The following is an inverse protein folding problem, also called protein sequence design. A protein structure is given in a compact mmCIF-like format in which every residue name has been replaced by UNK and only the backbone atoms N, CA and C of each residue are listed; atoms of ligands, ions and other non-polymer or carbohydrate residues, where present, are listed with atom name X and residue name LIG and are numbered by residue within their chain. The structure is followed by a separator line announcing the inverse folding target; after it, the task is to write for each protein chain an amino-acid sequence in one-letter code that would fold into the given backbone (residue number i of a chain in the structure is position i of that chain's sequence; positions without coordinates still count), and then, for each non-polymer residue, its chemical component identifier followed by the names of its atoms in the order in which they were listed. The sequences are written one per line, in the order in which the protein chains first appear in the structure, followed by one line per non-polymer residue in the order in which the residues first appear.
data_IF_540683977322
#
_entry.id   IF_540683977322
#
_cell.length_a   1.000
_cell.length_b   1.000
_cell.length_c   1.000
_cell.angle_alpha   90.00
_cell.angle_beta   90.00
_cell.angle_gamma   90.00
#
_symmetry.space_group_name_H-M   'P 1'
#
loop_
_entity.id
_entity.type
_entity.pdbx_description
1 polymer ?
#
# COMPACT_ATOMS: atom_id res chain seq x y z
N UNK A 1 63.44 -47.20 33.45
CA UNK A 1 64.11 -46.93 32.23
C UNK A 1 63.03 -47.42 30.58
N UNK A 2 61.95 -46.73 30.73
CA UNK A 2 61.32 -45.90 29.17
C UNK A 2 60.58 -47.62 28.86
N UNK A 3 59.22 -47.54 28.44
CA UNK A 3 58.39 -46.83 27.40
C UNK A 3 56.91 -46.76 28.08
N UNK A 4 56.90 -45.31 27.62
CA UNK A 4 55.50 -44.38 27.54
C UNK A 4 54.64 -44.82 26.22
N UNK A 5 53.37 -45.69 26.79
CA UNK A 5 52.27 -45.62 25.31
C UNK A 5 51.49 -44.25 25.81
N UNK A 6 51.29 -43.61 24.44
CA UNK A 6 50.87 -42.13 24.16
C UNK A 6 49.47 -42.90 23.55
N UNK A 7 48.63 -43.06 24.56
CA UNK A 7 47.13 -43.15 23.89
C UNK A 7 46.66 -41.88 23.17
N UNK A 8 46.76 -41.94 21.86
CA UNK A 8 46.15 -40.74 20.64
C UNK A 8 44.41 -40.98 21.08
N UNK A 9 43.57 -40.63 21.42
CA UNK A 9 42.44 -40.05 21.53
C UNK A 9 42.14 -39.56 20.40
N UNK A 10 41.70 -40.15 19.43
CA UNK A 10 41.29 -39.56 17.79
C UNK A 10 39.98 -38.84 18.13
N UNK A 11 40.13 -37.49 17.86
CA UNK A 11 38.79 -36.45 17.88
C UNK A 11 38.20 -36.70 16.63
N UNK A 12 36.83 -37.26 16.66
CA UNK A 12 35.94 -37.16 15.48
C UNK A 12 35.43 -36.29 15.33
N UNK A 13 35.91 -35.01 14.55
CA UNK A 13 35.18 -34.13 14.32
C UNK A 13 33.98 -34.39 13.44
N UNK A 14 32.84 -34.55 13.67
CA UNK A 14 31.74 -34.76 12.85
C UNK A 14 31.20 -33.32 12.42
N UNK A 15 31.79 -33.14 11.46
CA UNK A 15 31.25 -32.41 10.01
C UNK A 15 30.12 -32.37 9.50
N UNK A 16 28.80 -31.85 10.81
CA UNK A 16 27.68 -31.66 10.27
C UNK A 16 27.97 -30.43 8.72
N UNK A 17 27.04 -31.18 7.67
CA UNK A 17 27.12 -30.32 6.46
C UNK A 17 26.01 -28.83 6.96
N UNK A 18 26.50 -27.78 7.48
CA UNK A 18 26.14 -26.48 7.53
C UNK A 18 25.22 -26.95 6.35
N UNK A 19 23.98 -26.80 6.55
CA UNK A 19 22.95 -25.91 5.15
C UNK A 19 22.83 -24.82 5.66
N UNK A 20 23.53 -23.71 5.09
CA UNK A 20 23.13 -22.36 4.86
C UNK A 20 22.15 -22.02 4.26
N UNK A 21 20.68 -21.89 5.19
CA UNK A 21 19.39 -21.29 4.09
C UNK A 21 19.92 -20.10 3.31
N UNK A 22 20.06 -20.50 1.93
CA UNK A 22 19.87 -20.06 1.08
C UNK A 22 18.50 -18.91 0.45
N UNK A 23 18.28 -18.61 1.46
CA UNK A 23 16.83 -17.26 1.23
C UNK A 23 17.12 -17.08 -0.12
N UNK A 24 16.37 -17.11 -1.37
CA UNK A 24 16.58 -16.16 -2.78
C UNK A 24 15.96 -14.94 -1.94
N UNK A 25 16.98 -13.44 -2.11
CA UNK A 25 16.65 -12.54 -2.06
C UNK A 25 15.94 -11.93 -3.24
N UNK A 26 14.59 -11.80 -2.70
CA UNK A 26 13.70 -11.23 -3.40
C UNK A 26 14.25 -10.05 -4.29
N UNK A 27 15.56 -9.27 -3.84
CA UNK A 27 16.26 -7.94 -3.91
C UNK A 27 17.08 -8.24 -5.05
N UNK A 28 17.59 -9.97 -5.77
CA UNK A 28 18.18 -10.19 -6.32
C UNK A 28 17.69 -10.44 -7.88
N UNK A 29 16.12 -10.17 -7.95
CA UNK A 29 15.34 -10.08 -9.04
C UNK A 29 15.81 -8.55 -9.97
N UNK A 30 15.60 -9.03 -11.33
CA UNK A 30 15.72 -7.99 -12.14
C UNK A 30 14.20 -6.92 -11.98
N UNK A 31 14.99 -5.25 -11.79
CA UNK A 31 13.97 -4.04 -11.74
C UNK A 31 12.45 -4.75 -12.48
N UNK A 32 12.59 -5.51 -13.76
CA UNK A 32 11.12 -5.80 -14.33
C UNK A 32 10.33 -6.50 -13.70
N UNK A 33 11.20 -7.50 -12.99
CA UNK A 33 9.99 -8.67 -12.69
C UNK A 33 9.47 -7.89 -10.87
N UNK A 34 10.15 -7.16 -10.78
CA UNK A 34 9.93 -6.06 -9.12
C UNK A 34 8.60 -5.32 -9.82
N UNK A 35 8.77 -4.75 -10.64
CA UNK A 35 7.83 -4.24 -11.54
C UNK A 35 6.15 -4.97 -11.83
N UNK A 36 6.62 -5.83 -12.46
CA UNK A 36 5.42 -7.25 -12.80
C UNK A 36 4.94 -7.11 -11.20
N UNK A 37 5.67 -7.76 -10.30
CA UNK A 37 4.73 -8.04 -9.10
C UNK A 37 4.30 -6.77 -8.82
N UNK A 38 4.72 -5.73 -8.50
CA UNK A 38 4.20 -4.44 -8.05
C UNK A 38 3.01 -4.28 -8.52
N UNK A 39 2.72 -4.27 -10.02
CA UNK A 39 1.99 -3.40 -10.55
C UNK A 39 0.39 -4.72 -10.55
N UNK A 40 0.93 -5.80 -10.34
CA UNK A 40 -0.24 -7.19 -10.26
C UNK A 40 -0.78 -7.01 -8.57
N UNK A 41 0.28 -6.92 -7.62
CA UNK A 41 0.13 -6.44 -6.16
C UNK A 41 -0.60 -5.38 -5.77
N UNK A 42 -0.08 -3.96 -6.66
CA UNK A 42 -1.10 -3.00 -6.37
C UNK A 42 -1.92 -2.82 -7.12
N UNK A 43 -3.34 -3.72 -7.06
CA UNK A 43 -4.83 -3.69 -7.67
C UNK A 43 -5.31 -1.94 -7.72
N UNK A 44 -5.06 -1.98 -6.09
CA UNK A 44 -6.33 -0.69 -5.37
C UNK A 44 -5.30 -0.10 -4.40
N UNK A 45 -5.59 0.88 -4.42
CA UNK A 45 -5.44 1.55 -2.97
C UNK A 45 -6.58 2.37 -1.91
N UNK A 46 -7.06 2.20 -0.96
CA UNK A 46 -7.79 2.15 0.03
C UNK A 46 -8.09 3.33 0.58
N UNK A 47 -7.98 4.37 0.85
CA UNK A 47 -8.23 5.80 1.51
C UNK A 47 -9.37 5.61 1.72
N UNK A 48 -9.59 5.62 3.12
CA UNK A 48 -10.90 5.31 4.15
C UNK A 48 -10.80 6.52 4.80
N UNK A 49 -11.48 7.52 4.71
CA UNK A 49 -12.25 8.49 6.16
C UNK A 49 -12.28 8.34 7.10
N UNK A 50 -11.62 8.33 8.17
CA UNK A 50 -11.84 7.53 9.76
C UNK A 50 -12.00 9.07 10.76
N UNK A 51 -12.74 9.37 11.74
CA UNK A 51 -13.94 8.24 11.91
C UNK A 51 -14.95 7.92 10.77
N UNK A 52 -15.45 6.92 10.77
CA UNK A 52 -16.70 7.22 10.08
C UNK A 52 -18.06 7.64 10.90
N UNK A 53 -19.03 7.87 10.24
CA UNK A 53 -20.63 8.37 11.82
C UNK A 53 -20.76 7.10 12.40
N UNK A 54 -20.60 7.44 13.77
CA UNK A 54 -20.33 6.18 15.03
C UNK A 54 -21.90 5.25 14.49
N UNK A 55 -23.38 5.62 13.72
CA UNK A 55 -24.34 4.90 13.02
C UNK A 55 -23.71 4.07 11.74
N UNK A 56 -22.98 4.71 10.80
CA UNK A 56 -23.07 4.52 9.46
C UNK A 56 -21.62 3.33 9.21
N UNK A 57 -21.98 2.11 8.95
CA UNK A 57 -20.94 0.85 8.91
C UNK A 57 -20.47 1.62 7.57
N UNK A 58 -18.98 1.23 7.60
CA UNK A 58 -17.97 1.83 7.00
C UNK A 58 -18.08 0.70 5.34
N UNK A 59 -17.99 1.16 3.67
CA UNK A 59 -18.57 0.46 3.15
C UNK A 59 -17.41 -0.61 3.28
N UNK A 60 -16.04 -0.31 2.51
CA UNK A 60 -15.15 -1.71 3.64
C UNK A 60 -14.88 -1.90 5.07
N UNK A 61 -15.07 -3.10 5.39
CA UNK A 61 -14.76 -3.13 6.84
C UNK A 61 -12.95 -3.70 6.58
N UNK A 62 -12.28 -3.06 7.47
CA UNK A 62 -10.96 -3.60 7.77
C UNK A 62 -10.63 -4.39 8.58
N UNK A 63 -10.47 -5.86 8.42
CA UNK A 63 -10.13 -7.08 8.91
C UNK A 63 -8.53 -6.64 9.46
N UNK A 64 -7.29 -6.09 8.84
CA UNK A 64 -6.20 -5.88 8.91
C UNK A 64 -5.85 -4.24 9.01
N UNK A 65 -4.47 -4.24 9.67
CA UNK A 65 -3.91 -3.05 9.49
C UNK A 65 -4.39 -2.17 8.17
N UNK A 66 -4.52 -0.52 8.28
CA UNK A 66 -4.94 0.41 7.33
C UNK A 66 -3.95 0.47 6.45
N UNK A 67 -2.40 -0.08 6.73
CA UNK A 67 -1.59 0.29 5.81
C UNK A 67 -0.79 -0.89 4.93
N UNK A 68 -2.09 -2.37 5.21
CA UNK A 68 -2.17 -3.94 4.63
C UNK A 68 -3.21 -3.35 3.07
N UNK A 69 -4.34 -2.14 3.28
CA UNK A 69 -4.76 -1.79 2.07
C UNK A 69 -4.05 -0.31 1.16
N UNK A 70 -2.83 0.02 1.75
CA UNK A 70 -2.31 0.79 0.95
C UNK A 70 -0.96 0.22 -0.04
N UNK A 71 -1.46 -0.59 -0.59
CA UNK A 71 -0.04 -1.36 -1.49
C UNK A 71 0.81 -0.82 -1.66
N UNK A 72 1.10 0.55 -2.72
CA UNK A 72 2.11 1.50 -3.27
C UNK A 72 2.77 2.07 -2.14
N UNK A 73 2.48 2.15 -0.83
CA UNK A 73 2.54 2.61 0.75
C UNK A 73 3.89 1.27 1.00
N UNK A 74 3.09 0.24 1.03
CA UNK A 74 3.38 -0.76 1.62
C UNK A 74 5.08 -1.49 0.58
N UNK A 75 4.54 -1.41 -0.45
CA UNK A 75 5.95 -1.19 -1.37
C UNK A 75 6.84 -0.64 -0.76
N UNK A 76 6.58 0.76 -0.84
CA UNK A 76 7.42 2.30 -0.71
C UNK A 76 8.18 1.93 0.51
N UNK A 77 7.72 1.33 1.55
CA UNK A 77 7.67 0.80 3.04
C UNK A 77 9.01 -0.26 3.57
N UNK A 78 9.24 -0.93 2.28
CA UNK A 78 10.52 -2.39 2.61
C UNK A 78 11.48 -1.81 2.73
N UNK A 79 11.94 -1.35 1.67
CA UNK A 79 13.73 -1.45 1.58
C UNK A 79 14.04 -0.17 0.32
N UNK A 80 14.86 0.12 0.28
CA UNK A 80 15.64 1.40 -0.38
C UNK A 80 15.34 0.81 -1.73
N UNK A 81 15.26 -0.13 -2.31
CA UNK A 81 15.10 -0.68 -3.89
C UNK A 81 13.70 -0.66 -4.14
N UNK A 82 12.87 -1.04 -3.24
CA UNK A 82 11.26 -0.93 -3.70
C UNK A 82 11.21 0.37 -3.51
N UNK A 83 11.49 1.04 -2.54
CA UNK A 83 10.75 2.66 -2.49
C UNK A 83 11.72 3.07 -3.77
N UNK A 84 12.88 2.80 -4.53
CA UNK A 84 13.30 4.08 -5.31
C UNK A 84 12.32 3.53 -6.66
N UNK A 85 11.82 2.07 -6.88
CA UNK A 85 10.93 1.42 -8.00
C UNK A 85 9.47 1.79 -8.03
N UNK A 86 9.08 2.22 -6.27
CA UNK A 86 7.45 2.78 -6.21
C UNK A 86 7.27 3.90 -6.58
N UNK A 87 8.41 4.86 -6.21
CA UNK A 87 8.65 6.26 -6.43
C UNK A 87 8.93 6.62 -7.81
N UNK A 88 9.15 5.59 -8.85
CA UNK A 88 9.24 5.67 -9.96
C UNK A 88 8.34 5.44 -11.16
N UNK A 89 7.28 4.18 -10.39
CA UNK A 89 6.03 4.26 -11.09
C UNK A 89 4.68 4.51 -10.52
N UNK A 90 4.59 6.08 -11.21
CA UNK A 90 3.45 6.86 -10.58
C UNK A 90 1.96 6.37 -10.47
N UNK A 91 1.67 4.88 -12.04
CA UNK A 91 0.62 4.25 -11.75
C UNK A 91 0.42 3.47 -10.84
N UNK A 92 1.36 3.21 -9.97
CA UNK A 92 1.06 2.46 -8.47
C UNK A 92 0.18 3.33 -7.48
N UNK A 93 0.12 4.53 -7.68
CA UNK A 93 -0.17 5.83 -6.92
C UNK A 93 -1.29 6.13 -7.48
N UNK A 94 -1.77 5.72 -9.08
CA UNK A 94 -2.78 6.55 -9.47
C UNK A 94 -4.08 5.20 -9.66
N UNK A 95 -4.06 4.24 -8.83
CA UNK A 95 -5.60 3.57 -8.46
C UNK A 95 -5.68 3.53 -7.23
N UNK A 96 -7.11 4.09 -7.17
CA UNK A 96 -7.36 4.39 -5.61
C UNK A 96 -9.09 4.22 -5.58
N UNK A 97 -9.60 3.31 -4.26
CA UNK A 97 -10.75 3.52 -3.76
C UNK A 97 -10.78 4.34 -2.37
N UNK A 98 -11.81 5.39 -2.94
CA UNK A 98 -11.94 6.52 -2.24
C UNK A 98 -13.07 6.33 -1.06
N UNK A 99 -13.33 6.56 0.20
CA UNK A 99 -14.72 6.40 1.10
C UNK A 99 -14.45 7.37 1.89
N UNK A 100 -15.55 8.57 1.32
CA UNK A 100 -14.96 9.75 1.83
C UNK A 100 -16.62 10.01 2.52
N UNK A 101 -16.47 10.90 3.47
CA UNK A 101 -17.62 11.16 4.36
C UNK A 101 -17.61 12.63 3.94
N UNK A 102 -19.00 13.10 4.47
CA UNK A 102 -19.68 14.56 4.19
C UNK A 102 -19.26 15.82 5.02
N UNK A 103 -18.71 14.79 6.34
CA UNK A 103 -18.21 16.02 7.36
C UNK A 103 -17.59 17.19 6.88
N UNK A 104 -17.36 17.96 6.88
CA UNK A 104 -16.70 19.25 6.96
C UNK A 104 -15.29 19.07 7.65
N UNK A 105 -15.39 18.89 8.32
CA UNK A 105 -13.98 18.34 9.32
C UNK A 105 -13.38 16.62 8.70
N UNK A 106 -12.76 17.27 7.37
CA UNK A 106 -12.16 15.86 6.87
C UNK A 106 -10.92 15.73 7.78
N UNK A 107 -10.20 14.82 8.17
CA UNK A 107 -9.34 14.31 9.29
C UNK A 107 -8.01 14.64 8.17
N UNK A 108 -7.19 15.56 8.65
CA UNK A 108 -6.25 16.05 8.08
C UNK A 108 -4.73 15.24 7.37
N UNK A 109 -4.91 13.82 8.50
CA UNK A 109 -4.04 12.82 7.67
C UNK A 109 -4.93 12.41 6.45
N UNK A 110 -5.76 11.75 6.33
CA UNK A 110 -6.66 11.41 5.67
C UNK A 110 -6.35 12.79 4.12
N UNK A 111 -6.41 13.75 3.95
CA UNK A 111 -6.09 14.75 3.02
C UNK A 111 -4.88 14.72 2.69
N UNK A 112 -3.65 14.51 3.81
CA UNK A 112 -2.50 14.58 3.72
C UNK A 112 -1.77 12.92 2.95
N UNK A 113 -2.49 12.43 2.82
CA UNK A 113 -2.22 10.98 2.40
C UNK A 113 -2.96 10.72 0.95
N UNK A 114 -4.22 11.49 0.65
CA UNK A 114 -5.17 11.62 -0.50
C UNK A 114 -3.61 12.71 -1.35
N UNK A 115 -3.55 13.61 -0.77
CA UNK A 115 -2.30 14.59 -1.69
C UNK A 115 -1.16 13.79 -2.12
N UNK A 116 -0.55 13.05 -1.07
CA UNK A 116 0.41 12.29 -1.46
C UNK A 116 0.20 11.33 -2.50
N UNK A 117 -0.89 10.63 -2.57
CA UNK A 117 -0.93 9.98 -3.68
C UNK A 117 -1.32 10.35 -4.69
N UNK A 118 -1.71 11.34 -4.99
CA UNK A 118 -1.69 12.98 -6.25
C UNK A 118 -0.87 13.07 -6.56
N UNK A 119 0.33 13.42 -5.75
CA UNK A 119 1.49 14.43 -6.17
C UNK A 119 2.27 12.66 -6.52
N UNK A 120 2.19 11.45 -6.28
CA UNK A 120 3.18 10.64 -6.87
C UNK A 120 2.55 10.01 -7.87
N UNK A 121 1.33 9.83 -8.15
CA UNK A 121 0.45 9.73 -9.51
C UNK A 121 1.39 10.65 -10.45
N UNK A 122 1.78 11.96 -10.78
CA UNK A 122 2.05 12.39 -11.21
C UNK A 122 1.11 12.74 -12.42
N UNK A 123 1.87 12.46 -13.44
CA UNK A 123 0.84 12.07 -14.80
C UNK A 123 -0.01 11.30 -15.29
N UNK A 124 0.23 9.78 -14.19
CA UNK A 124 -0.09 8.66 -14.47
C UNK A 124 -1.76 9.38 -14.91
N UNK A 125 -2.73 8.16 -15.60
CA UNK A 125 -3.72 7.96 -15.66
C UNK A 125 -4.80 7.70 -14.31
N UNK A 126 -5.62 8.60 -13.88
CA UNK A 126 -5.87 7.93 -12.39
C UNK A 126 -7.52 6.89 -12.72
N UNK A 127 -7.57 5.93 -11.88
CA UNK A 127 -8.02 5.16 -11.93
C UNK A 127 -9.03 5.11 -10.63
N UNK A 128 -9.99 5.79 -10.37
CA UNK A 128 -10.92 6.09 -9.05
C UNK A 128 -12.49 5.35 -9.19
N UNK A 129 -12.51 4.68 -7.73
CA UNK A 129 -13.35 4.38 -7.17
C UNK A 129 -13.73 4.65 -6.24
N UNK A 130 -15.14 5.68 -5.94
CA UNK A 130 -15.50 6.49 -4.98
C UNK A 130 -16.71 6.09 -4.62
N UNK A 131 -16.78 6.29 -3.47
CA UNK A 131 -17.89 5.89 -2.35
C UNK A 131 -18.28 7.12 -1.40
N UNK A 132 -18.97 8.04 -1.64
CA UNK A 132 -19.23 9.23 -0.23
C UNK A 132 -21.07 8.74 0.31
N UNK A 133 -20.18 9.08 1.56
CA UNK A 133 -21.51 9.18 2.04
C UNK A 133 -22.48 10.03 2.25
N UNK A 134 -23.42 10.81 1.28
CA UNK A 134 -24.71 11.51 1.76
C UNK A 134 -25.45 11.82 2.71
N UNK A 135 -25.84 12.50 3.50
CA UNK A 135 -26.95 12.99 3.95
C UNK A 135 -27.93 13.15 3.29
N UNK A 136 -28.90 12.30 3.56
CA UNK A 136 -30.50 12.39 3.01
C UNK A 136 -31.19 14.05 3.51
N UNK A 137 -30.90 14.78 4.50
CA UNK A 137 -31.65 16.08 5.00
C UNK A 137 -30.87 17.22 4.81
N UNK A 138 -29.56 17.43 3.83
CA UNK A 138 -29.26 18.83 3.63
C UNK A 138 -29.21 19.00 2.48
N UNK A 139 -30.41 20.34 1.79
CA UNK A 139 -30.36 20.39 0.59
C UNK A 139 -29.34 21.25 0.13
N UNK A 140 -28.46 21.88 0.50
CA UNK A 140 -27.12 22.18 -0.04
C UNK A 140 -25.37 21.94 0.66
N UNK A 141 -25.36 20.97 0.81
CA UNK A 141 -23.96 20.75 1.31
C UNK A 141 -22.44 21.17 0.13
N UNK A 142 -21.75 21.56 -0.05
CA UNK A 142 -20.68 22.07 -0.60
C UNK A 142 -19.92 20.54 -0.61
N UNK A 143 -19.63 20.64 -1.67
CA UNK A 143 -18.70 19.47 -2.11
C UNK A 143 -17.40 19.01 -1.28
N UNK A 144 -17.49 17.88 -0.69
CA UNK A 144 -15.87 17.35 0.27
C UNK A 144 -14.64 17.94 -0.24
N UNK A 145 -13.91 18.31 0.86
CA UNK A 145 -12.92 19.00 0.22
C UNK A 145 -12.26 17.63 -0.37
N UNK A 146 -12.16 16.67 0.10
CA UNK A 146 -11.45 15.62 -0.55
C UNK A 146 -11.84 15.63 -2.17
N UNK A 147 -13.12 15.60 -2.52
CA UNK A 147 -14.27 15.60 -3.65
C UNK A 147 -13.42 16.52 -4.72
N UNK A 148 -13.39 18.25 -4.27
CA UNK A 148 -12.68 19.06 -4.84
C UNK A 148 -11.03 18.95 -5.00
N UNK A 149 -10.57 18.02 -3.96
CA UNK A 149 -9.25 17.92 -4.02
C UNK A 149 -9.18 17.37 -5.59
N UNK A 150 -9.68 15.91 -6.07
CA UNK A 150 -9.89 14.97 -6.81
C UNK A 150 -10.24 16.36 -8.08
N UNK A 151 -11.64 16.91 -7.72
CA UNK A 151 -11.69 17.69 -9.41
C UNK A 151 -10.74 18.30 -9.94
N UNK A 152 -9.62 18.75 -9.12
CA UNK A 152 -8.30 19.54 -10.07
C UNK A 152 -7.76 18.40 -10.55
N UNK A 153 -7.64 17.63 -10.52
CA UNK A 153 -7.02 16.38 -11.47
C UNK A 153 -7.71 15.68 -12.50
N UNK A 154 -8.90 16.02 -12.51
CA UNK A 154 -10.20 15.52 -13.53
C UNK A 154 -9.55 15.08 -14.99
N UNK A 155 -8.46 16.06 -15.87
CA UNK A 155 -8.32 16.06 -17.08
C UNK A 155 -7.53 14.56 -17.06
N UNK A 156 -6.92 13.58 -15.71
CA UNK A 156 -6.17 12.49 -16.08
C UNK A 156 -7.38 11.79 -15.80
N UNK A 157 -8.38 11.76 -15.68
CA UNK A 157 -8.99 10.73 -14.97
C UNK A 157 -9.38 9.44 -15.95
N UNK A 158 -9.16 8.61 -15.94
CA UNK A 158 -9.32 7.69 -17.33
C UNK A 158 -10.54 7.03 -16.99
N UNK A 159 -10.78 6.35 -15.62
CA UNK A 159 -11.90 5.77 -14.87
C UNK A 159 -12.35 5.85 -13.79
N UNK A 160 -13.43 6.38 -13.89
CA UNK A 160 -14.32 6.61 -12.43
C UNK A 160 -15.94 5.49 -12.48
N UNK A 161 -15.27 4.59 -11.15
CA UNK A 161 -17.09 3.74 -10.87
C UNK A 161 -17.34 4.39 -9.38
N UNK A 162 -18.49 5.01 -10.25
CA UNK A 162 -19.64 5.38 -8.51
C UNK A 162 -19.90 4.33 -7.89
N UNK A 163 -19.35 3.78 -7.05
CA UNK A 163 -20.93 3.09 -6.34
C UNK A 163 -21.65 3.87 -5.56
N UNK A 164 -22.69 3.69 -5.78
CA UNK A 164 -24.38 4.38 -5.39
C UNK A 164 -24.72 2.52 -4.78
N UNK A 165 -25.20 2.34 -3.98
CA UNK A 165 -26.17 1.51 -3.24
C UNK A 165 -27.69 2.24 -3.43
N UNK A 166 -28.25 1.75 -4.38
CA UNK A 166 -29.76 2.07 -4.23
C UNK A 166 -30.17 1.35 -3.16
#
# INVERSE_FOLDING_TARGET
MLDSENTRETFQISVEPQIQPRTPHIDRLANELLYLIFDFTCEQNLLQEYPWRSNDKSPTQLSLSVISYLPALVISAVCRQWRSLGLVLPGLWARLKLEITEELTVSGSFMATLQLFLDRSAKAPLVLDVYISWTTDDLFVDNPPALNLLLQHTSRWRSISPLVTL
#
